data_IF_077343565293
#
_entry.id   IF_077343565293
#
_cell.length_a   1.000
_cell.length_b   1.000
_cell.length_c   1.000
_cell.angle_alpha   90.00
_cell.angle_beta   90.00
_cell.angle_gamma   90.00
#
_symmetry.space_group_name_H-M   'P 1'
#
loop_
_entity.id
_entity.type
_entity.pdbx_description
1 polymer ?
#
# COMPACT_ATOMS: atom_id res chain seq x y z
N UNK A 1 -6.87 -16.28 -35.61
CA UNK A 1 -7.47 -15.81 -33.93
C UNK A 1 -6.67 -15.88 -32.76
N UNK A 2 -6.04 -16.99 -32.52
CA UNK A 2 -4.92 -17.49 -31.26
C UNK A 2 -4.05 -16.88 -31.27
N UNK A 3 -3.75 -15.70 -31.83
CA UNK A 3 -2.67 -14.91 -31.56
C UNK A 3 -2.61 -13.58 -30.64
N UNK A 4 -3.65 -13.23 -30.16
CA UNK A 4 -4.09 -12.04 -29.51
C UNK A 4 -4.19 -12.82 -28.16
N UNK A 5 -4.93 -13.81 -27.53
CA UNK A 5 -5.22 -14.83 -26.51
C UNK A 5 -3.88 -14.25 -25.47
N UNK A 6 -2.61 -15.11 -26.60
CA UNK A 6 -1.14 -15.15 -25.67
C UNK A 6 -0.97 -13.92 -24.99
N UNK A 7 -1.01 -12.81 -26.23
CA UNK A 7 -0.85 -11.95 -25.74
C UNK A 7 -1.55 -10.96 -24.61
N UNK A 8 -2.56 -11.17 -24.40
CA UNK A 8 -3.41 -10.87 -23.36
C UNK A 8 -3.07 -11.44 -21.95
N UNK A 9 -3.05 -12.68 -22.05
CA UNK A 9 -2.41 -13.83 -21.07
C UNK A 9 -1.08 -13.27 -20.37
N UNK A 10 0.19 -13.16 -21.28
CA UNK A 10 1.12 -12.70 -20.89
C UNK A 10 1.10 -10.92 -20.29
N UNK A 11 -0.28 -10.24 -20.96
CA UNK A 11 -0.38 -8.96 -20.10
C UNK A 11 -0.78 -9.10 -18.54
N UNK A 12 -2.08 -10.48 -18.45
CA UNK A 12 -2.47 -10.42 -16.98
C UNK A 12 -0.84 -11.12 -16.33
N UNK A 13 -0.60 -11.67 -16.64
CA UNK A 13 0.74 -12.60 -16.20
C UNK A 13 1.66 -11.37 -15.43
N UNK A 14 2.36 -10.55 -16.47
CA UNK A 14 3.01 -9.37 -16.09
C UNK A 14 2.49 -8.33 -15.11
N UNK A 15 0.36 -7.95 -14.80
CA UNK A 15 0.38 -7.55 -14.93
C UNK A 15 0.14 -7.78 -12.94
N UNK A 16 -0.13 -9.42 -12.84
CA UNK A 16 -0.20 -9.85 -11.59
C UNK A 16 1.01 -9.98 -10.59
N UNK A 17 2.27 -10.12 -11.73
CA UNK A 17 3.47 -10.11 -11.14
C UNK A 17 3.68 -8.36 -10.68
N UNK A 18 3.85 -7.57 -11.32
CA UNK A 18 3.86 -6.52 -11.04
C UNK A 18 3.21 -5.89 -9.60
N UNK A 19 2.06 -6.27 -9.28
CA UNK A 19 1.07 -6.14 -8.40
C UNK A 19 1.82 -7.08 -7.39
N UNK A 20 2.10 -8.13 -7.59
CA UNK A 20 2.80 -8.95 -6.10
C UNK A 20 3.97 -8.45 -5.99
N UNK A 21 5.10 -7.92 -6.88
CA UNK A 21 6.34 -7.67 -6.98
C UNK A 21 6.16 -6.23 -5.92
N UNK A 22 5.21 -5.25 -6.89
CA UNK A 22 5.49 -4.08 -5.54
C UNK A 22 4.62 -4.11 -4.23
N UNK A 23 4.06 -5.43 -4.10
CA UNK A 23 2.79 -5.48 -2.88
C UNK A 23 3.90 -6.29 -1.65
N UNK A 24 5.25 -6.68 -2.60
CA UNK A 24 5.78 -7.44 -1.70
C UNK A 24 7.27 -6.94 -1.52
N UNK A 25 7.68 -5.45 -2.52
CA UNK A 25 8.58 -4.92 -1.81
C UNK A 25 7.89 -3.32 -1.15
N UNK A 26 6.85 -2.99 -0.93
CA UNK A 26 5.94 -2.17 -0.24
C UNK A 26 6.18 -2.28 1.22
N UNK A 27 6.08 -3.61 1.66
CA UNK A 27 5.77 -4.70 2.83
C UNK A 27 7.11 -4.92 3.09
N UNK A 28 7.84 -5.61 2.11
CA UNK A 28 9.04 -5.77 2.72
C UNK A 28 10.18 -4.34 3.09
N UNK A 29 10.17 -3.72 2.29
CA UNK A 29 10.62 -2.24 2.16
C UNK A 29 9.84 -1.08 3.60
N UNK A 30 9.13 -1.39 3.73
CA UNK A 30 8.10 -0.82 5.15
C UNK A 30 8.31 -1.50 6.46
N UNK A 31 8.83 -2.81 6.32
CA UNK A 31 9.19 -3.57 7.56
C UNK A 31 10.97 -3.36 7.87
N UNK A 32 11.39 -2.91 6.85
CA UNK A 32 12.84 -3.18 7.18
C UNK A 32 13.35 -1.19 7.30
N UNK A 33 12.54 -0.61 6.91
CA UNK A 33 12.48 0.87 6.92
C UNK A 33 12.26 0.94 8.55
N UNK A 34 11.40 0.60 8.79
CA UNK A 34 10.82 0.53 10.64
C UNK A 34 11.72 0.04 11.45
N UNK A 35 12.65 -1.18 11.02
CA UNK A 35 13.46 -1.73 11.99
C UNK A 35 14.76 -1.31 11.46
N UNK A 36 14.86 -0.37 10.83
CA UNK A 36 16.15 0.69 10.93
C UNK A 36 16.14 1.93 11.68
N UNK A 37 14.72 2.53 11.18
CA UNK A 37 14.41 3.49 12.16
C UNK A 37 14.45 2.99 13.58
N UNK A 38 13.95 2.21 14.29
CA UNK A 38 14.09 1.46 15.65
C UNK A 38 15.44 1.17 15.93
N UNK A 39 16.16 0.69 15.31
CA UNK A 39 17.54 0.40 15.76
C UNK A 39 18.43 1.78 15.76
N UNK A 40 17.77 3.18 15.20
CA UNK A 40 18.89 4.16 15.34
C UNK A 40 18.30 4.38 16.59
N UNK A 41 17.43 5.13 17.00
CA UNK A 41 17.02 5.18 17.89
C UNK A 41 16.62 4.89 19.30
N UNK A 42 17.03 3.75 19.75
CA UNK A 42 17.58 2.67 20.60
C UNK A 42 16.70 2.85 21.27
N UNK A 43 14.94 3.08 21.26
CA UNK A 43 14.06 3.10 22.36
C UNK A 43 12.94 1.96 21.97
N UNK A 44 13.30 0.64 22.77
CA UNK A 44 12.38 -0.44 22.81
C UNK A 44 11.68 0.01 24.14
N UNK A 45 10.25 -0.07 23.56
CA UNK A 45 9.33 -0.45 22.73
C UNK A 45 8.50 0.69 22.11
N UNK A 46 8.66 2.13 22.77
CA UNK A 46 7.89 3.02 22.62
C UNK A 46 7.38 3.48 21.17
N UNK A 47 8.49 3.31 20.23
CA UNK A 47 8.35 4.23 18.82
C UNK A 47 7.26 3.30 17.92
N UNK A 48 7.72 1.56 18.05
CA UNK A 48 6.61 1.03 17.07
C UNK A 48 5.23 1.21 17.56
N UNK A 49 4.69 1.37 19.06
CA UNK A 49 3.45 1.70 19.33
C UNK A 49 2.93 2.99 18.70
N UNK A 50 4.06 3.82 18.80
CA UNK A 50 3.92 5.58 18.12
C UNK A 50 3.48 5.38 16.71
N UNK A 51 4.25 4.53 15.83
CA UNK A 51 4.09 4.21 14.39
C UNK A 51 2.98 3.81 13.64
N UNK A 52 2.84 2.81 15.01
CA UNK A 52 1.83 1.86 15.03
C UNK A 52 0.15 2.44 14.96
N UNK A 53 0.22 3.82 15.93
CA UNK A 53 -0.50 4.27 16.06
C UNK A 53 -1.07 5.05 14.94
N UNK A 54 -0.05 5.40 14.71
CA UNK A 54 0.30 6.57 13.29
C UNK A 54 -0.61 6.05 11.92
N UNK A 55 -0.17 4.66 11.74
CA UNK A 55 -0.13 3.77 10.49
C UNK A 55 -1.66 3.45 10.87
N UNK A 56 -2.43 3.53 11.65
CA UNK A 56 -3.42 2.97 11.91
C UNK A 56 -4.95 4.26 11.80
N UNK A 57 -3.95 5.69 12.37
CA UNK A 57 -4.53 6.90 12.07
C UNK A 57 -4.01 7.19 10.99
N UNK A 58 -3.58 7.00 10.20
CA UNK A 58 -3.30 7.63 8.39
C UNK A 58 -4.23 7.11 7.87
N UNK A 59 -4.65 5.30 7.69
CA UNK A 59 -5.22 4.50 7.41
C UNK A 59 -7.14 4.83 7.47
N UNK A 60 -7.31 5.41 8.75
CA UNK A 60 -8.41 5.71 8.94
C UNK A 60 -8.85 7.24 8.26
N UNK A 61 -7.60 8.37 8.35
CA UNK A 61 -8.26 9.41 7.49
C UNK A 61 -7.89 9.43 6.24
N UNK A 62 -7.24 8.14 5.75
CA UNK A 62 -7.09 7.59 3.78
C UNK A 62 -8.26 7.44 3.72
N UNK A 63 -8.73 6.60 4.69
CA UNK A 63 -10.28 6.09 4.37
C UNK A 63 -11.71 7.48 4.34
N UNK A 64 -11.80 8.13 5.69
CA UNK A 64 -12.38 9.26 5.51
C UNK A 64 -12.27 9.89 3.91
N UNK A 65 -10.91 10.31 3.81
CA UNK A 65 -10.64 11.04 3.01
C UNK A 65 -11.19 10.48 1.70
N UNK A 66 -11.35 9.59 1.46
CA UNK A 66 -11.57 9.01 -0.07
C UNK A 66 -12.78 8.72 -0.17
N UNK A 67 -13.57 8.01 0.99
CA UNK A 67 -15.24 8.69 0.85
C UNK A 67 -15.82 9.80 0.87
N UNK A 68 -14.92 10.86 1.53
CA UNK A 68 -15.59 12.10 1.25
C UNK A 68 -14.72 12.87 -0.53
N UNK A 69 -14.29 12.20 -0.85
CA UNK A 69 -14.04 12.93 -2.10
C UNK A 69 -14.73 11.54 -3.21
N UNK A 70 -15.09 10.41 -2.66
CA UNK A 70 -15.91 10.00 -3.50
C UNK A 70 -17.48 10.26 -3.74
N UNK A 71 -18.39 10.08 -2.31
CA UNK A 71 -19.48 11.13 -2.06
C UNK A 71 -19.73 12.43 -2.79
N UNK A 72 -18.81 13.46 -2.42
CA UNK A 72 -18.22 14.93 -3.26
C UNK A 72 -18.34 14.49 -4.72
N UNK A 73 -18.37 13.51 -5.18
CA UNK A 73 -18.07 13.61 -6.79
C UNK A 73 -19.47 13.13 -7.08
N UNK A 74 -20.53 12.43 -5.86
CA UNK A 74 -21.76 12.30 -6.83
C UNK A 74 -23.00 13.31 -6.57
N UNK A 75 -22.58 14.15 -6.21
CA UNK A 75 -23.27 15.32 -5.98
C UNK A 75 -23.27 16.76 -6.83
N UNK A 76 -22.79 16.29 -7.63
CA UNK A 76 -22.42 17.30 -9.18
C UNK A 76 -23.10 16.72 -10.42
N UNK A 77 -24.16 15.53 -10.17
CA UNK A 77 -25.37 15.56 -11.39
C UNK A 77 -26.40 15.70 -11.85
#
# INVERSE_FOLDING_TARGET
MAKNDVNNWVRYMALGSMIATSLAGLVGGGYFLGNFLDSLLGTDPILKIVIMLLGVALGIAYLVFTLRKLGKVNDEQ
#
